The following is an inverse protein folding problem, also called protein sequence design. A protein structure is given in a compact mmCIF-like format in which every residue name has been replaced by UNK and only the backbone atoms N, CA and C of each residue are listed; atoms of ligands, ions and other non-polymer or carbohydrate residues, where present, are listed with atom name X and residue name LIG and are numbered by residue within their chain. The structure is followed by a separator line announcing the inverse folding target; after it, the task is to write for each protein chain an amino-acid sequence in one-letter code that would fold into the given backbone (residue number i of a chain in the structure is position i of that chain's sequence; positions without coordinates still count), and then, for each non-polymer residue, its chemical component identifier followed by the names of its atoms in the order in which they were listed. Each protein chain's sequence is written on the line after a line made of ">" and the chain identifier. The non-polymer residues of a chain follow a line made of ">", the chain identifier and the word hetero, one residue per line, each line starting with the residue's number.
data_IF_143013111786
#
_entry.id   IF_143013111786
#
_cell.length_a   1.000
_cell.length_b   1.000
_cell.length_c   1.000
_cell.angle_alpha   90.00
_cell.angle_beta   90.00
_cell.angle_gamma   90.00
#
_symmetry.space_group_name_H-M   'P 1'
#
loop_
_entity.id
_entity.type
_entity.pdbx_description
1 polymer ?
#
# COMPACT_ATOMS: atom_id res chain seq x y z
N UNK A 1 16.15 -23.16 -41.58
CA UNK A 1 15.09 -21.75 -41.77
C UNK A 1 15.54 -21.10 -39.85
N UNK A 2 16.87 -20.23 -39.98
CA UNK A 2 17.01 -19.72 -38.56
C UNK A 2 16.49 -18.50 -38.85
N UNK A 3 15.28 -18.27 -38.06
CA UNK A 3 14.34 -16.72 -37.61
C UNK A 3 15.39 -15.42 -37.52
N UNK A 4 15.61 -14.64 -38.10
CA UNK A 4 16.98 -13.54 -37.95
C UNK A 4 16.29 -12.68 -36.88
N UNK A 5 14.98 -12.41 -36.50
CA UNK A 5 14.56 -11.85 -35.56
C UNK A 5 14.96 -11.26 -33.66
N UNK A 6 15.52 -12.38 -33.34
CA UNK A 6 16.12 -12.69 -32.18
C UNK A 6 17.01 -12.24 -31.43
N UNK A 7 17.53 -11.23 -31.64
CA UNK A 7 19.31 -10.90 -31.49
C UNK A 7 19.12 -8.98 -31.39
N UNK A 8 17.97 -8.62 -30.65
CA UNK A 8 18.33 -7.04 -30.04
C UNK A 8 17.15 -6.53 -29.86
N UNK A 9 17.17 -7.31 -28.41
CA UNK A 9 16.53 -6.38 -27.27
C UNK A 9 18.18 -5.96 -26.51
N UNK A 10 18.68 -4.58 -26.56
CA UNK A 10 19.47 -4.04 -26.51
C UNK A 10 19.54 -3.89 -24.76
N UNK A 11 20.33 -4.37 -24.31
CA UNK A 11 20.41 -4.20 -22.51
C UNK A 11 20.22 -2.09 -22.42
N UNK A 12 19.15 -1.40 -22.67
CA UNK A 12 18.92 -0.58 -22.06
C UNK A 12 19.63 -0.88 -20.38
N UNK A 13 20.49 -0.21 -20.10
CA UNK A 13 21.46 0.41 -19.31
C UNK A 13 20.42 1.02 -18.34
N UNK A 14 20.41 1.02 -17.14
CA UNK A 14 19.49 1.69 -16.60
C UNK A 14 20.84 2.87 -16.32
N UNK A 15 19.87 3.96 -16.70
CA UNK A 15 20.53 5.38 -17.23
C UNK A 15 20.24 6.14 -16.21
N UNK A 16 21.53 6.95 -15.77
CA UNK A 16 21.77 7.65 -14.68
C UNK A 16 20.69 8.13 -13.72
N UNK A 17 19.39 8.56 -14.76
CA UNK A 17 18.15 9.14 -14.63
C UNK A 17 17.55 8.09 -13.60
N UNK A 18 17.34 6.93 -14.02
CA UNK A 18 16.58 5.77 -13.35
C UNK A 18 17.28 5.55 -11.81
N UNK A 19 18.94 5.45 -11.93
CA UNK A 19 19.85 5.84 -10.51
C UNK A 19 19.11 7.27 -9.31
N UNK A 20 19.39 8.59 -10.34
CA UNK A 20 18.87 9.74 -9.38
C UNK A 20 17.42 9.31 -9.17
N UNK A 21 16.48 8.89 -10.07
CA UNK A 21 14.99 8.92 -9.06
C UNK A 21 14.77 7.57 -8.42
N UNK A 22 15.26 6.85 -7.86
CA UNK A 22 15.95 5.84 -7.10
C UNK A 22 16.19 6.84 -5.61
N UNK A 23 16.84 7.16 -5.82
CA UNK A 23 17.96 7.92 -4.88
C UNK A 23 16.74 9.22 -3.65
N UNK A 24 16.12 10.11 -5.11
CA UNK A 24 14.95 10.69 -4.75
C UNK A 24 14.07 10.09 -4.32
N UNK A 25 13.48 8.89 -4.61
CA UNK A 25 12.13 8.14 -3.64
C UNK A 25 12.98 7.82 -2.51
N UNK A 26 13.91 7.24 -2.19
CA UNK A 26 14.53 7.20 -0.57
C UNK A 26 14.69 8.28 0.12
N UNK A 27 15.32 9.36 -0.63
CA UNK A 27 15.17 10.38 0.32
C UNK A 27 13.79 10.95 0.66
N UNK A 28 13.03 10.87 -0.20
CA UNK A 28 11.72 11.19 -0.01
C UNK A 28 11.23 10.33 1.34
N UNK A 29 11.24 8.57 0.98
CA UNK A 29 10.69 8.05 2.43
C UNK A 29 11.53 8.49 3.32
N UNK A 30 12.66 8.62 3.21
CA UNK A 30 13.47 8.51 4.34
C UNK A 30 12.93 9.78 5.40
N UNK A 31 12.39 11.16 4.46
CA UNK A 31 11.96 12.31 4.72
C UNK A 31 10.79 12.23 5.48
N UNK A 32 9.84 11.15 4.75
CA UNK A 32 8.19 10.92 5.04
C UNK A 32 8.33 10.17 6.20
N UNK A 33 9.53 8.67 6.71
CA UNK A 33 9.75 8.33 8.03
C UNK A 33 9.98 9.13 9.12
N UNK A 34 11.02 10.37 8.75
CA UNK A 34 11.36 11.23 9.31
C UNK A 34 10.21 12.47 9.93
N UNK A 35 9.25 12.82 9.25
CA UNK A 35 8.50 13.58 9.60
C UNK A 35 6.85 12.74 10.65
N UNK A 36 6.58 11.74 9.84
CA UNK A 36 6.01 10.55 10.58
C UNK A 36 5.89 10.18 12.14
N UNK A 37 7.98 10.19 12.16
CA UNK A 37 8.10 10.36 13.86
C UNK A 37 7.98 11.86 14.53
N UNK A 38 8.06 12.70 13.94
CA UNK A 38 8.10 13.88 14.48
C UNK A 38 6.95 14.19 14.80
N UNK A 39 5.96 14.18 13.72
CA UNK A 39 4.82 14.66 14.16
C UNK A 39 3.82 13.77 14.61
N UNK A 40 3.59 13.42 15.59
CA UNK A 40 3.07 12.20 16.55
C UNK A 40 1.24 12.64 15.94
N UNK A 41 0.59 11.77 15.40
CA UNK A 41 -0.74 11.78 14.27
C UNK A 41 -1.28 12.49 15.64
N UNK A 42 -2.27 13.07 15.51
CA UNK A 42 -3.18 13.57 16.42
C UNK A 42 -3.67 12.74 17.39
N UNK A 43 -3.51 12.82 18.54
CA UNK A 43 -3.85 11.70 19.77
C UNK A 43 -5.15 11.23 19.60
N UNK A 44 -4.41 9.55 19.14
CA UNK A 44 -5.71 9.09 19.23
C UNK A 44 -5.93 8.16 17.85
N UNK A 45 -6.10 8.81 16.72
CA UNK A 45 -6.63 8.02 14.97
C UNK A 45 -5.76 6.64 14.99
N UNK A 46 -4.84 6.65 15.31
CA UNK A 46 -3.91 5.33 15.27
C UNK A 46 -4.19 4.07 16.26
N UNK A 47 -4.66 4.76 17.62
CA UNK A 47 -5.63 3.42 18.73
C UNK A 47 -6.40 3.48 18.04
N UNK A 48 -7.21 4.37 17.83
CA UNK A 48 -8.77 4.07 17.28
C UNK A 48 -9.18 2.85 16.58
N UNK A 49 -8.46 2.74 15.18
CA UNK A 49 -7.68 1.93 14.28
C UNK A 49 -7.64 0.33 15.09
N UNK A 50 -6.86 0.15 15.97
CA UNK A 50 -6.37 -0.79 16.75
C UNK A 50 -7.77 -1.29 17.46
N UNK A 51 -8.23 -0.45 18.15
CA UNK A 51 -9.19 -0.55 19.24
C UNK A 51 -10.32 -1.19 18.44
N UNK A 52 -11.01 -0.72 16.91
CA UNK A 52 -11.84 -1.20 16.62
C UNK A 52 -11.48 -2.48 15.69
N UNK A 53 -10.38 -2.76 15.65
CA UNK A 53 -9.94 -4.14 15.18
C UNK A 53 -9.97 -5.21 16.29
N UNK A 54 -9.21 -4.87 17.75
CA UNK A 54 -9.37 -5.60 18.59
C UNK A 54 -10.83 -5.68 19.14
N UNK A 55 -11.76 -4.28 19.12
CA UNK A 55 -13.25 -4.55 19.82
C UNK A 55 -13.79 -5.39 18.73
N UNK A 56 -13.71 -5.36 17.52
CA UNK A 56 -14.29 -6.04 16.04
C UNK A 56 -15.60 -5.28 15.98
N UNK A 57 -15.60 -3.62 16.34
CA UNK A 57 -16.30 -3.04 16.57
C UNK A 57 -16.44 -1.60 15.82
N UNK A 58 -17.53 -1.04 15.23
CA UNK A 58 -16.92 0.64 14.90
C UNK A 58 -17.83 0.98 15.79
N UNK A 59 -17.56 2.07 16.79
CA UNK A 59 -18.13 2.89 17.33
C UNK A 59 -18.92 3.74 16.73
N UNK A 60 -19.31 4.09 15.19
CA UNK A 60 -20.38 4.99 15.01
C UNK A 60 -21.48 4.07 14.61
N UNK A 61 -21.36 2.75 14.52
CA UNK A 61 -22.31 1.34 14.32
C UNK A 61 -21.95 0.05 15.06
N UNK A 62 -22.44 0.14 16.08
CA UNK A 62 -21.48 -0.82 17.01
C UNK A 62 -22.39 -2.40 16.67
N UNK A 63 -23.76 -2.42 15.56
CA UNK A 63 -24.30 -3.35 15.10
C UNK A 63 -23.12 -4.33 14.09
N UNK A 64 -22.74 -2.96 13.24
CA UNK A 64 -21.70 -3.90 12.39
C UNK A 64 -20.19 -4.35 13.18
N UNK A 65 -20.08 -5.21 13.03
CA UNK A 65 -19.34 -6.35 12.99
C UNK A 65 -18.10 -6.13 12.10
N UNK A 66 -16.60 -5.92 12.44
CA UNK A 66 -15.54 -6.26 11.51
C UNK A 66 -15.19 -7.57 11.04
N UNK A 67 -15.29 -7.81 9.81
CA UNK A 67 -15.12 -9.22 9.49
C UNK A 67 -13.83 -9.62 9.85
N UNK A 68 -13.52 -11.16 10.62
CA UNK A 68 -11.97 -11.25 11.01
C UNK A 68 -11.45 -12.22 9.98
N UNK A 69 -12.10 -12.52 8.71
CA UNK A 69 -11.12 -14.02 8.03
C UNK A 69 -11.87 -13.66 6.67
N UNK A 70 -10.78 -13.20 5.94
CA UNK A 70 -10.94 -12.89 4.28
C UNK A 70 -10.75 -14.17 3.15
N UNK A 71 -8.99 -14.57 3.88
CA UNK A 71 -8.39 -15.63 3.07
C UNK A 71 -7.79 -16.62 4.13
N UNK A 72 -8.29 -16.65 5.40
CA UNK A 72 -7.82 -17.43 6.29
C UNK A 72 -6.38 -17.48 6.36
N UNK A 73 -4.96 -16.74 6.35
CA UNK A 73 -4.02 -16.10 6.41
C UNK A 73 -4.14 -15.25 7.55
N UNK A 74 -3.41 -15.80 8.64
CA UNK A 74 -4.02 -14.71 9.91
C UNK A 74 -2.89 -13.25 10.12
N UNK A 75 -2.14 -13.18 9.40
CA UNK A 75 -0.98 -12.31 8.69
C UNK A 75 -1.49 -11.32 7.83
N UNK A 76 -2.18 -11.72 7.02
CA UNK A 76 -2.48 -11.47 5.86
C UNK A 76 -4.30 -10.46 6.14
N UNK A 77 -5.10 -11.74 6.98
CA UNK A 77 -6.22 -10.87 7.83
C UNK A 77 -6.14 -10.10 8.42
N UNK A 78 -5.66 -10.37 9.44
CA UNK A 78 -4.99 -9.09 10.06
C UNK A 78 -4.40 -7.78 9.48
N UNK A 79 -4.09 -7.31 8.57
CA UNK A 79 -3.99 -6.39 7.67
C UNK A 79 -4.85 -6.38 6.89
N UNK A 80 -5.53 -7.08 6.21
CA UNK A 80 -7.07 -6.64 5.75
C UNK A 80 -8.03 -6.00 6.72
N UNK A 81 -7.98 -6.53 7.99
CA UNK A 81 -8.79 -5.81 9.32
C UNK A 81 -8.21 -4.21 8.94
N UNK A 82 -7.40 -4.33 9.04
CA UNK A 82 -6.77 -2.68 9.31
C UNK A 82 -7.21 -1.71 8.48
N UNK A 83 -7.25 -2.57 7.14
CA UNK A 83 -7.37 -1.68 6.12
C UNK A 83 -9.53 -1.11 6.11
N UNK A 84 -10.06 -2.15 5.87
CA UNK A 84 -11.35 -2.38 6.55
C UNK A 84 -11.62 -1.40 7.86
N UNK A 85 -11.03 -1.22 8.53
CA UNK A 85 -11.41 -0.39 9.75
C UNK A 85 -10.69 1.08 9.53
N UNK A 86 -10.18 1.47 8.87
CA UNK A 86 -8.84 2.64 8.41
C UNK A 86 -10.22 3.06 7.52
N UNK A 87 -10.96 2.30 6.19
CA UNK A 87 -11.74 2.84 4.69
C UNK A 87 -13.46 3.10 4.75
N UNK A 88 -13.71 2.22 6.18
CA UNK A 88 -14.91 1.49 6.23
C UNK A 88 -15.51 2.98 7.28
N UNK A 89 -15.41 3.69 7.52
CA UNK A 89 -15.78 4.85 8.34
C UNK A 89 -16.38 6.34 7.24
N UNK A 90 -15.28 6.03 6.38
CA UNK A 90 -15.00 7.26 5.26
C UNK A 90 -16.15 6.61 4.15
N UNK A 91 -16.16 6.15 3.73
CA UNK A 91 -16.61 4.69 2.50
C UNK A 91 -18.25 4.42 2.91
N UNK A 92 -18.48 4.69 4.09
CA UNK A 92 -19.76 4.50 4.69
C UNK A 92 -20.40 5.63 4.96
N UNK A 93 -19.89 7.05 5.29
CA UNK A 93 -20.37 7.87 4.79
C UNK A 93 -19.94 8.22 6.52
N UNK A 94 -19.81 7.96 7.73
CA UNK A 94 -20.04 7.30 9.27
C UNK A 94 -19.30 9.01 9.70
N UNK A 95 -17.62 9.48 8.95
CA UNK A 95 -17.32 10.71 9.26
C UNK A 95 -16.72 11.02 7.80
N UNK A 96 -17.22 12.51 7.51
CA UNK A 96 -17.05 13.07 6.11
C UNK A 96 -15.83 13.36 6.34
N UNK A 97 -15.21 13.72 7.48
CA UNK A 97 -13.66 14.09 7.68
C UNK A 97 -12.82 12.72 6.80
N UNK A 98 -13.09 11.80 6.79
CA UNK A 98 -12.35 10.57 6.52
C UNK A 98 -11.81 10.51 4.85
N UNK A 99 -13.05 10.96 4.24
CA UNK A 99 -13.57 10.26 2.95
C UNK A 99 -12.22 11.75 1.64
N UNK A 100 -11.86 12.58 2.49
CA UNK A 100 -10.56 13.12 1.47
C UNK A 100 -9.26 12.72 2.29
N UNK A 101 -9.38 11.87 3.19
CA UNK A 101 -8.48 11.48 4.07
C UNK A 101 -7.78 10.12 2.88
N UNK A 102 -8.71 9.84 2.78
CA UNK A 102 -8.41 8.05 2.01
C UNK A 102 -8.50 7.74 0.81
N UNK A 103 -9.15 9.19 0.20
CA UNK A 103 -8.94 10.38 -1.42
C UNK A 103 -7.41 10.09 -1.16
N UNK A 104 -6.55 10.47 -0.53
CA UNK A 104 -5.12 11.06 -0.55
C UNK A 104 -4.61 10.03 -0.41
N UNK A 105 -4.71 8.80 0.47
CA UNK A 105 -4.04 7.64 0.55
C UNK A 105 -4.30 6.89 -0.23
N UNK A 106 -5.61 7.09 -1.01
CA UNK A 106 -5.61 5.98 -2.28
C UNK A 106 -4.52 6.69 -3.43
N UNK A 107 -4.97 8.21 -4.03
CA UNK A 107 -4.38 8.38 -5.16
C UNK A 107 -2.48 7.98 -4.71
N UNK A 108 -1.97 8.57 -3.34
CA UNK A 108 -0.27 8.05 -2.91
C UNK A 108 -0.20 7.07 -3.19
N UNK A 109 -0.77 6.02 -2.62
CA UNK A 109 -0.42 4.71 -2.64
C UNK A 109 -0.70 4.03 -3.73
N UNK A 110 -1.86 4.30 -4.72
CA UNK A 110 -1.56 3.58 -6.14
C UNK A 110 -0.43 3.72 -6.82
N UNK A 111 0.76 4.67 -6.42
CA UNK A 111 1.83 5.25 -7.12
C UNK A 111 2.66 3.64 -6.77
N UNK A 112 2.36 3.30 -5.56
CA UNK A 112 3.34 2.46 -4.98
C UNK A 112 3.44 0.83 -5.87
N UNK A 113 1.55 0.68 -5.68
CA UNK A 113 0.74 -0.51 -6.69
C UNK A 113 1.79 -0.42 -7.86
N UNK A 114 1.33 0.27 -8.53
CA UNK A 114 1.56 0.61 -10.09
C UNK A 114 2.78 0.30 -10.38
N UNK A 115 4.37 0.70 -9.39
CA UNK A 115 5.50 0.40 -9.95
C UNK A 115 5.78 -1.20 -9.78
N UNK A 116 5.34 -1.60 -8.06
CA UNK A 116 5.20 -2.94 -7.64
C UNK A 116 4.33 -3.57 -8.80
N UNK A 117 3.36 -3.46 -9.75
CA UNK A 117 3.09 -4.49 -10.54
C UNK A 117 3.99 -4.59 -11.97
N UNK A 118 4.56 -3.11 -12.39
CA UNK A 118 5.13 -3.14 -13.57
C UNK A 118 7.07 -3.95 -13.19
N UNK A 119 7.14 -4.10 -12.06
CA UNK A 119 8.26 -4.95 -11.44
C UNK A 119 7.66 -6.22 -11.32
N UNK A 120 6.72 -6.70 -10.76
CA UNK A 120 6.09 -8.12 -10.96
C UNK A 120 6.29 -8.72 -11.93
N UNK A 121 6.29 -7.98 -13.10
CA UNK A 121 5.57 -8.33 -14.33
C UNK A 121 7.04 -8.56 -15.36
N UNK A 122 8.29 -7.69 -14.79
CA UNK A 122 9.61 -7.42 -15.43
C UNK A 122 10.24 -8.73 -15.70
N UNK A 123 10.55 -9.25 -17.00
CA UNK A 123 11.51 -10.57 -17.53
C UNK A 123 12.24 -10.60 -16.45
N UNK A 124 13.29 -10.20 -15.59
CA UNK A 124 14.16 -9.86 -14.45
C UNK A 124 14.14 -10.72 -13.13
N UNK A 125 12.58 -10.39 -13.02
CA UNK A 125 12.04 -10.96 -11.44
C UNK A 125 11.85 -12.35 -11.80
N UNK A 126 12.63 -13.28 -12.58
CA UNK A 126 12.26 -14.87 -13.05
C UNK A 126 12.22 -15.57 -11.66
N UNK A 127 12.88 -14.84 -10.51
CA UNK A 127 12.73 -15.88 -9.28
C UNK A 127 11.22 -15.55 -8.53
N UNK A 128 10.24 -14.65 -9.10
CA UNK A 128 9.34 -15.02 -8.44
C UNK A 128 8.31 -16.17 -8.66
N UNK A 129 8.27 -16.84 -9.85
CA UNK A 129 7.82 -18.04 -10.32
C UNK A 129 8.52 -19.15 -9.98
N UNK A 130 9.33 -19.41 -9.59
CA UNK A 130 9.97 -20.59 -9.35
C UNK A 130 9.39 -21.49 -7.93
N UNK A 131 8.61 -22.03 -7.68
CA UNK A 131 8.18 -23.10 -6.93
C UNK A 131 7.19 -23.65 -7.39
#
# INVERSE_FOLDING_TARGET
>A
MTDPGAQQQGRLSRGWFGKVAAAIFIALAALATYELRITPSAPGWHMEFANIVEARKFPEQPELLLRTEYTGIASVDYGLQFLVAAFLPGAAGFVKDFEVLQAYFLISFFSIISIYSVEAGRRGNKRAWTY
#
